data_IF_013142124156
#
_entry.id   IF_013142124156
#
_cell.length_a   1.000
_cell.length_b   1.000
_cell.length_c   1.000
_cell.angle_alpha   90.00
_cell.angle_beta   90.00
_cell.angle_gamma   90.00
#
_symmetry.space_group_name_H-M   'P 1'
#
loop_
_entity.id
_entity.type
_entity.pdbx_description
1 polymer ?
#
# COMPACT_ATOMS: atom_id res chain seq x y z
N UNK A 1 11.25 28.28 -2.51
CA UNK A 1 10.01 28.94 -3.21
C UNK A 1 10.20 27.92 -4.43
N UNK A 2 10.68 28.14 -5.55
CA UNK A 2 10.47 26.99 -7.05
C UNK A 2 10.21 25.35 -6.49
N UNK A 3 10.81 24.88 -5.59
CA UNK A 3 10.56 23.72 -5.39
C UNK A 3 8.67 23.18 -4.76
N UNK A 4 8.64 23.96 -3.83
CA UNK A 4 7.27 24.03 -2.97
C UNK A 4 5.99 24.11 -4.09
N UNK A 5 6.19 25.23 -5.10
CA UNK A 5 5.48 25.42 -6.51
C UNK A 5 5.28 24.03 -7.00
N UNK A 6 6.58 23.29 -7.12
CA UNK A 6 6.23 21.83 -7.94
C UNK A 6 5.76 21.11 -6.99
N UNK A 7 5.82 20.71 -5.66
CA UNK A 7 4.81 20.01 -4.98
C UNK A 7 3.42 20.44 -4.60
N UNK A 8 3.41 21.56 -4.80
CA UNK A 8 1.93 22.50 -4.63
C UNK A 8 1.10 21.43 -6.46
N UNK A 9 1.97 21.90 -7.30
CA UNK A 9 1.56 21.41 -8.12
C UNK A 9 1.08 20.04 -8.70
N UNK A 10 2.40 19.18 -8.06
CA UNK A 10 1.78 17.83 -8.66
C UNK A 10 0.96 17.55 -7.24
N UNK A 11 0.77 18.23 -5.98
CA UNK A 11 -0.14 17.84 -5.04
C UNK A 11 -1.75 18.24 -5.74
N UNK A 12 -1.76 19.07 -6.53
CA UNK A 12 -3.62 19.41 -7.05
C UNK A 12 -3.23 18.57 -8.21
N UNK A 13 -2.07 18.04 -9.22
CA UNK A 13 -2.44 16.93 -10.20
C UNK A 13 -3.15 15.58 -9.73
N UNK A 14 -2.41 15.60 -8.40
CA UNK A 14 -3.01 14.43 -7.64
C UNK A 14 -4.55 14.34 -7.36
N UNK A 15 -4.88 15.13 -6.88
CA UNK A 15 -6.25 15.65 -6.16
C UNK A 15 -7.20 15.63 -7.26
N UNK A 16 -7.38 16.11 -8.79
CA UNK A 16 -8.11 15.75 -9.73
C UNK A 16 -8.27 14.35 -10.05
N UNK A 17 -6.80 13.40 -9.83
CA UNK A 17 -6.98 12.22 -10.50
C UNK A 17 -8.02 11.14 -9.45
N UNK A 18 -7.96 11.79 -8.03
CA UNK A 18 -8.72 10.93 -6.60
C UNK A 18 -10.33 11.29 -7.41
N UNK A 19 -10.53 12.38 -7.53
CA UNK A 19 -12.28 12.78 -7.51
C UNK A 19 -13.22 11.77 -8.20
N UNK A 20 -14.11 10.75 -7.55
CA UNK A 20 -14.93 10.69 -8.91
C UNK A 20 -16.19 11.27 -9.96
N UNK A 21 -15.94 10.54 -10.98
CA UNK A 21 -17.27 11.20 -11.66
C UNK A 21 -18.33 11.01 -11.37
N UNK A 22 -19.60 11.31 -11.97
CA UNK A 22 -21.01 11.46 -11.67
C UNK A 22 -21.20 9.86 -11.98
N UNK A 23 -20.60 9.42 -12.85
CA UNK A 23 -20.78 7.94 -12.95
C UNK A 23 -20.37 7.19 -12.22
N UNK A 24 -18.90 7.30 -11.87
CA UNK A 24 -18.05 6.20 -10.70
C UNK A 24 -18.74 6.34 -9.25
N UNK A 25 -19.27 7.70 -8.93
CA UNK A 25 -19.59 7.95 -7.70
C UNK A 25 -21.36 7.24 -7.31
N UNK A 26 -21.87 6.72 -8.69
CA UNK A 26 -23.34 6.04 -8.74
C UNK A 26 -23.06 4.50 -8.74
N UNK A 27 -21.84 3.83 -9.11
CA UNK A 27 -21.55 2.66 -9.30
C UNK A 27 -20.61 2.06 -8.18
N UNK A 28 -20.08 2.79 -7.34
CA UNK A 28 -19.52 2.76 -5.77
C UNK A 28 -20.10 2.53 -4.63
N UNK A 29 -19.72 1.74 -3.71
CA UNK A 29 -20.58 1.06 -2.18
C UNK A 29 -20.31 2.61 -1.82
N UNK A 30 -21.19 2.52 -0.80
CA UNK A 30 -21.79 3.84 0.18
C UNK A 30 -20.11 4.37 0.88
N UNK A 31 -19.40 3.26 1.18
CA UNK A 31 -18.35 4.01 1.87
C UNK A 31 -17.15 4.28 1.26
N UNK A 32 -16.96 4.01 -0.41
CA UNK A 32 -16.02 4.15 -0.95
C UNK A 32 -16.46 5.50 -1.90
N UNK A 33 -17.52 5.96 -2.15
CA UNK A 33 -18.67 7.36 -3.19
C UNK A 33 -17.62 8.31 -3.06
N UNK A 34 -16.92 8.46 -3.97
CA UNK A 34 -16.54 10.19 -4.44
C UNK A 34 -15.06 10.19 -4.49
N UNK A 35 -14.41 8.74 -4.33
CA UNK A 35 -13.53 8.14 -4.79
C UNK A 35 -13.11 7.65 -6.43
N UNK A 36 -12.27 8.56 -7.22
CA UNK A 36 -12.06 7.44 -8.83
C UNK A 36 -11.65 5.99 -7.79
N UNK A 37 -11.72 5.16 -8.41
CA UNK A 37 -11.24 3.85 -8.31
C UNK A 37 -10.74 3.29 -9.62
N UNK A 38 -9.47 2.51 -10.02
CA UNK A 38 -9.57 1.89 -11.12
C UNK A 38 -10.87 0.72 -11.59
N UNK A 39 -11.12 -0.09 -12.80
CA UNK A 39 -11.66 -1.06 -13.06
C UNK A 39 -11.92 -2.37 -12.37
N UNK A 40 -12.96 -2.74 -11.53
CA UNK A 40 -13.03 -3.70 -10.51
C UNK A 40 -12.61 -4.95 -11.24
N UNK A 41 -12.45 -5.80 -10.43
CA UNK A 41 -12.58 -7.49 -11.14
C UNK A 41 -13.59 -7.49 -12.43
N UNK A 42 -13.13 -8.21 -13.35
CA UNK A 42 -13.98 -8.69 -15.05
C UNK A 42 -14.56 -9.92 -14.94
N UNK A 43 -13.86 -10.71 -14.32
CA UNK A 43 -14.50 -12.06 -14.30
C UNK A 43 -14.13 -12.12 -12.75
N UNK A 44 -15.16 -13.69 -12.55
CA UNK A 44 -14.93 -14.71 -11.13
C UNK A 44 -13.07 -15.07 -10.98
N UNK A 45 -12.44 -15.20 -11.77
CA UNK A 45 -11.01 -15.43 -11.98
C UNK A 45 -9.94 -14.68 -11.44
N UNK A 46 -10.56 -12.89 -11.48
CA UNK A 46 -9.90 -12.25 -11.12
C UNK A 46 -9.99 -11.85 -9.51
N UNK A 47 -11.43 -12.41 -9.00
CA UNK A 47 -11.85 -11.87 -7.44
C UNK A 47 -10.67 -13.62 -7.00
N UNK A 48 -10.43 -14.48 -7.54
CA UNK A 48 -9.65 -16.02 -6.53
C UNK A 48 -8.11 -15.15 -6.68
N UNK A 49 -7.76 -14.35 -7.95
CA UNK A 49 -6.66 -13.55 -7.90
C UNK A 49 -6.16 -12.87 -6.64
N UNK A 50 -7.49 -12.03 -6.70
CA UNK A 50 -7.61 -11.05 -5.63
C UNK A 50 -7.12 -11.43 -3.94
N UNK A 51 -7.87 -12.29 -3.79
CA UNK A 51 -7.77 -13.42 -2.38
C UNK A 51 -6.41 -13.80 -2.30
N UNK A 52 -6.04 -14.19 -3.19
CA UNK A 52 -4.64 -15.05 -3.00
C UNK A 52 -3.71 -14.28 -3.15
N UNK A 53 -3.05 -13.36 -3.89
CA UNK A 53 -2.63 -11.79 -3.70
C UNK A 53 -2.97 -11.10 -2.31
N UNK A 54 -4.29 -11.19 -1.77
CA UNK A 54 -4.00 -10.63 -0.39
C UNK A 54 -3.33 -11.46 1.13
N UNK A 55 -4.02 -12.85 0.93
CA UNK A 55 -3.03 -13.90 1.78
C UNK A 55 -1.57 -13.78 1.50
N UNK A 56 -1.09 -13.13 0.04
CA UNK A 56 0.27 -13.30 0.54
C UNK A 56 0.78 -12.13 0.63
N UNK A 57 0.63 -11.30 0.69
CA UNK A 57 0.79 -9.85 1.03
C UNK A 57 0.22 -9.92 2.49
N UNK A 58 -0.39 -10.45 3.07
CA UNK A 58 -0.08 -10.43 4.69
C UNK A 58 0.48 -11.15 5.59
N UNK A 59 0.99 -12.51 4.80
CA UNK A 59 1.67 -13.58 5.02
C UNK A 59 3.25 -12.45 4.82
N UNK A 60 3.48 -11.94 4.25
CA UNK A 60 4.87 -11.13 3.75
C UNK A 60 4.96 -10.10 4.69
N UNK A 61 3.77 -9.26 4.49
CA UNK A 61 3.61 -8.36 5.88
C UNK A 61 4.15 -8.50 7.34
N UNK A 62 3.44 -9.58 7.50
CA UNK A 62 3.54 -10.48 8.94
C UNK A 62 5.26 -10.73 9.13
N UNK A 63 5.67 -11.47 8.12
CA UNK A 63 7.14 -12.07 8.58
C UNK A 63 8.19 -10.89 8.11
N UNK A 64 7.68 -9.51 7.66
CA UNK A 64 8.66 -8.43 7.45
C UNK A 64 8.54 -8.14 8.68
N UNK A 65 6.84 -8.16 9.42
CA UNK A 65 7.04 -7.46 11.18
C UNK A 65 7.83 -7.88 11.47
N UNK A 66 7.56 -9.28 11.33
CA UNK A 66 8.28 -10.27 12.73
C UNK A 66 9.94 -10.54 12.68
N UNK A 67 10.15 -10.37 11.34
CA UNK A 67 12.02 -10.34 11.09
C UNK A 67 12.04 -9.16 11.77
N UNK A 68 11.33 -7.44 11.56
CA UNK A 68 12.07 -6.52 11.91
C UNK A 68 12.06 -6.45 13.68
N UNK A 69 11.01 -7.04 14.12
CA UNK A 69 10.75 -6.90 15.68
C UNK A 69 11.56 -7.91 16.56
N UNK A 70 11.65 -9.12 16.11
CA UNK A 70 12.03 -10.32 16.84
C UNK A 70 12.79 -10.96 15.72
N UNK A 71 13.75 -10.76 15.09
CA UNK A 71 14.84 -11.55 14.46
C UNK A 71 15.08 -12.54 15.09
N UNK A 72 14.75 -13.96 14.20
CA UNK A 72 15.51 -15.48 14.82
C UNK A 72 17.03 -15.64 14.68
N UNK A 73 17.92 -15.06 14.48
CA UNK A 73 19.34 -14.83 14.23
C UNK A 73 19.80 -14.85 15.27
N UNK A 74 20.62 -15.70 15.72
CA UNK A 74 21.52 -16.08 17.22
C UNK A 74 22.99 -15.57 16.87
N UNK A 75 23.61 -15.55 15.47
CA UNK A 75 25.10 -15.06 15.67
C UNK A 75 25.17 -13.49 15.58
N UNK A 76 26.18 -13.92 16.37
CA UNK A 76 27.12 -11.95 16.82
C UNK A 76 27.12 -11.35 15.65
N UNK A 77 27.60 -12.09 14.35
CA UNK A 77 28.45 -11.10 13.08
C UNK A 77 26.99 -10.74 12.27
N UNK A 78 25.61 -10.90 12.63
CA UNK A 78 24.51 -10.66 11.63
C UNK A 78 24.48 -8.76 11.73
N UNK A 79 24.38 -8.48 10.49
CA UNK A 79 24.10 -7.34 10.56
C UNK A 79 22.95 -6.40 11.19
N UNK A 80 21.78 -7.33 11.40
CA UNK A 80 21.19 -6.74 12.62
C UNK A 80 21.51 -6.14 14.30
N UNK A 81 21.87 -7.05 14.56
CA UNK A 81 23.00 -6.94 16.32
C UNK A 81 24.30 -5.94 16.02
N UNK A 82 24.49 -5.47 15.24
CA UNK A 82 25.67 -4.68 15.09
C UNK A 82 24.63 -3.33 15.34
N UNK A 83 23.40 -3.32 15.16
CA UNK A 83 22.52 -1.50 15.48
C UNK A 83 22.24 -1.81 16.91
N UNK A 84 21.56 -3.35 17.12
CA UNK A 84 20.91 -3.89 18.65
C UNK A 84 21.85 -4.04 19.70
N UNK A 85 23.07 -4.31 19.15
CA UNK A 85 24.26 -4.62 20.31
C UNK A 85 25.12 -2.95 20.00
N UNK A 86 24.78 -2.04 19.78
CA UNK A 86 25.81 -1.02 19.81
C UNK A 86 26.01 -0.91 21.93
N UNK A 87 27.52 -2.01 21.84
CA UNK A 87 27.69 -1.90 23.10
C UNK A 87 27.35 -3.00 23.82
#
# INVERSE_FOLDING_TARGET
MKKQYWILLILIGFAQVSLACPVCERQQPKVTMGLTHGAGPGSNWDWVIIVFMTILTLLTLYFSIKFLVKPGEKGKDHVKQSILNEQ
#
